data_IF_251227614419
#
_entry.id   IF_251227614419
#
_cell.length_a   1.000
_cell.length_b   1.000
_cell.length_c   1.000
_cell.angle_alpha   90.00
_cell.angle_beta   90.00
_cell.angle_gamma   90.00
#
_symmetry.space_group_name_H-M   'P 1'
#
loop_
_entity.id
_entity.type
_entity.pdbx_description
1 polymer ?
#
# COMPACT_ATOMS: atom_id res chain seq x y z
N UNK A 1 81.58 -7.62 13.12
CA UNK A 1 79.76 -7.67 12.58
C UNK A 1 78.98 -6.68 12.95
N UNK A 2 79.19 -5.49 12.30
CA UNK A 2 78.01 -4.60 12.67
C UNK A 2 77.00 -4.45 11.64
N UNK A 3 76.13 -5.15 12.02
CA UNK A 3 75.11 -4.35 10.59
C UNK A 3 74.47 -3.30 10.70
N UNK A 4 74.78 -2.13 10.20
CA UNK A 4 73.96 -1.21 10.12
C UNK A 4 72.21 -1.34 9.53
N UNK A 5 71.46 -0.87 10.38
CA UNK A 5 70.22 -1.28 9.94
C UNK A 5 69.72 -0.11 9.06
N UNK A 6 69.40 0.05 7.85
CA UNK A 6 68.71 0.93 6.79
C UNK A 6 68.01 1.84 7.90
N UNK A 7 68.12 3.03 6.81
CA UNK A 7 67.28 4.16 7.90
C UNK A 7 66.19 4.66 7.77
N UNK A 8 64.95 4.88 8.87
CA UNK A 8 63.78 4.58 8.61
C UNK A 8 63.01 5.22 7.19
N UNK A 9 62.11 5.17 6.39
CA UNK A 9 62.01 5.45 5.13
C UNK A 9 61.08 6.48 5.70
N UNK A 10 61.31 7.66 5.54
CA UNK A 10 60.28 8.43 6.00
C UNK A 10 59.08 8.70 5.57
N UNK A 11 58.08 8.40 6.29
CA UNK A 11 56.31 8.55 6.13
C UNK A 11 56.07 9.70 6.48
N UNK A 12 56.52 10.77 5.75
CA UNK A 12 56.05 12.23 6.33
C UNK A 12 56.24 13.09 4.99
N UNK A 13 55.90 12.56 3.88
CA UNK A 13 55.07 13.44 2.66
C UNK A 13 53.71 12.91 2.01
N UNK A 14 52.84 12.69 2.66
CA UNK A 14 51.59 12.60 2.38
C UNK A 14 50.93 14.15 2.37
N UNK A 15 50.55 14.52 1.00
CA UNK A 15 50.26 15.57 0.39
C UNK A 15 48.87 16.11 1.29
N UNK A 16 48.67 17.34 1.43
CA UNK A 16 47.61 17.79 2.24
C UNK A 16 46.17 17.61 1.86
N UNK A 17 46.63 17.11 0.73
CA UNK A 17 45.52 16.72 0.09
C UNK A 17 44.26 15.67 0.24
N UNK A 18 45.21 15.09 1.08
CA UNK A 18 44.63 13.29 1.68
C UNK A 18 43.91 13.97 2.67
N UNK A 19 44.00 14.77 3.21
CA UNK A 19 43.42 15.26 4.84
C UNK A 19 42.07 16.01 4.75
N UNK A 20 41.37 16.09 3.45
CA UNK A 20 40.14 16.62 2.98
C UNK A 20 39.31 15.32 2.41
N UNK A 21 39.99 14.51 1.97
CA UNK A 21 39.12 13.05 1.86
C UNK A 21 37.69 12.85 2.51
N UNK A 22 38.35 12.63 3.51
CA UNK A 22 37.43 11.71 4.48
C UNK A 22 36.03 13.02 5.05
N UNK A 23 36.50 14.14 4.73
CA UNK A 23 35.13 14.79 4.88
C UNK A 23 34.18 15.28 4.09
N UNK A 24 35.33 14.92 2.47
CA UNK A 24 34.46 14.71 0.90
C UNK A 24 34.14 13.69 0.81
N UNK A 25 34.52 12.37 1.33
CA UNK A 25 33.62 11.56 1.32
C UNK A 25 32.05 11.22 2.05
N UNK A 26 32.50 11.64 3.34
CA UNK A 26 31.44 12.15 4.29
C UNK A 26 30.13 13.05 4.19
N UNK A 27 30.53 14.34 3.45
CA UNK A 27 29.71 14.91 2.61
C UNK A 27 28.75 14.18 1.49
N UNK A 28 29.34 13.32 0.81
CA UNK A 28 28.63 12.60 -0.34
C UNK A 28 27.96 11.47 0.17
N UNK A 29 28.31 10.91 1.29
CA UNK A 29 27.64 9.50 1.76
C UNK A 29 26.29 10.09 2.67
N UNK A 30 26.40 11.48 2.99
CA UNK A 30 25.63 12.21 3.71
C UNK A 30 24.31 12.46 2.78
N UNK A 31 24.94 12.93 1.75
CA UNK A 31 24.18 13.43 0.79
C UNK A 31 23.35 12.41 -0.27
N UNK A 32 23.90 11.16 -0.44
CA UNK A 32 23.22 9.91 -1.12
C UNK A 32 22.38 8.99 -0.07
N UNK A 33 22.71 9.16 2.03
CA UNK A 33 21.63 8.71 2.21
C UNK A 33 21.07 9.52 2.71
N UNK A 34 20.56 11.03 2.58
CA UNK A 34 19.47 11.99 2.49
C UNK A 34 18.47 11.93 0.94
N UNK A 35 19.15 11.41 0.04
CA UNK A 35 18.30 11.67 -0.99
C UNK A 35 18.22 9.83 -1.50
N UNK A 36 18.15 9.08 -0.77
CA UNK A 36 17.83 8.00 -0.74
C UNK A 36 16.63 7.46 -0.07
N UNK A 37 16.77 8.30 1.19
CA UNK A 37 15.96 8.65 2.51
C UNK A 37 14.33 9.53 1.84
N UNK A 38 14.73 10.51 1.38
CA UNK A 38 13.51 10.95 0.48
C UNK A 38 13.02 10.55 -0.79
N UNK A 39 13.47 9.50 -1.58
CA UNK A 39 12.65 8.47 -2.10
C UNK A 39 12.29 7.29 -1.52
N UNK A 40 12.84 6.99 -0.85
CA UNK A 40 11.73 5.96 0.05
C UNK A 40 11.07 6.64 0.69
N UNK A 41 10.97 7.68 1.34
CA UNK A 41 10.01 8.89 2.28
C UNK A 41 9.02 8.57 1.13
N UNK A 42 8.62 9.19 -0.37
CA UNK A 42 7.72 9.41 -1.46
C UNK A 42 6.97 8.20 -1.57
N UNK A 43 7.55 7.04 -1.65
CA UNK A 43 7.09 5.69 -1.57
C UNK A 43 6.92 5.02 -0.72
N UNK A 44 7.28 5.20 0.73
CA UNK A 44 6.61 4.94 1.79
C UNK A 44 5.58 5.72 3.09
N UNK A 45 4.90 7.04 2.40
CA UNK A 45 4.26 8.06 2.74
C UNK A 45 3.23 7.34 2.36
N UNK A 46 2.17 7.05 3.94
CA UNK A 46 1.48 6.45 3.55
C UNK A 46 0.08 7.48 3.69
N UNK A 47 0.35 8.41 3.20
CA UNK A 47 -1.07 9.31 2.72
C UNK A 47 -2.06 9.11 1.84
N UNK A 48 -1.59 8.05 0.98
CA UNK A 48 -2.61 7.40 -0.22
C UNK A 48 -3.40 6.23 1.66
N UNK A 49 -3.17 6.13 2.59
CA UNK A 49 -4.34 5.34 3.56
C UNK A 49 -5.53 6.27 3.78
N UNK A 50 -5.39 7.35 3.67
CA UNK A 50 -6.39 8.50 4.10
C UNK A 50 -7.35 8.17 2.98
N UNK A 51 -6.94 8.11 1.75
CA UNK A 51 -7.79 8.07 0.73
C UNK A 51 -8.76 7.00 0.31
N UNK A 52 -7.93 5.50 1.27
CA UNK A 52 -8.63 4.16 1.35
C UNK A 52 -9.80 4.69 2.17
N UNK A 53 -9.84 5.29 3.63
CA UNK A 53 -10.55 5.75 4.51
C UNK A 53 -11.36 6.38 3.59
N UNK A 54 -11.23 7.19 3.17
CA UNK A 54 -12.21 8.37 2.82
C UNK A 54 -13.27 7.28 1.98
N UNK A 55 -12.32 6.53 0.97
CA UNK A 55 -13.03 6.08 -0.20
C UNK A 55 -13.97 4.51 0.60
N UNK A 56 -13.63 4.04 1.68
CA UNK A 56 -14.52 2.90 2.03
C UNK A 56 -15.39 3.91 3.34
N UNK A 57 -15.41 5.08 3.65
CA UNK A 57 -16.45 5.77 4.47
C UNK A 57 -17.38 6.00 3.48
N UNK A 58 -17.23 6.56 2.26
CA UNK A 58 -18.61 6.85 1.14
C UNK A 58 -19.05 5.49 0.80
N UNK A 59 -18.03 4.58 0.76
CA UNK A 59 -18.92 3.26 0.05
C UNK A 59 -19.86 2.90 1.58
N UNK A 60 -19.36 3.15 2.25
CA UNK A 60 -20.16 2.47 3.83
C UNK A 60 -21.53 3.38 3.69
N UNK A 61 -21.59 4.56 3.61
CA UNK A 61 -22.77 5.44 3.60
C UNK A 61 -23.71 4.89 2.43
N UNK A 62 -23.15 4.75 1.03
CA UNK A 62 -23.86 4.63 0.00
C UNK A 62 -24.78 3.11 -0.52
N UNK A 63 -23.91 2.17 0.58
CA UNK A 63 -24.42 0.80 0.99
C UNK A 63 -26.43 0.54 1.50
N UNK A 64 -27.02 0.10 0.88
CA UNK A 64 -28.24 -0.28 1.58
C UNK A 64 -28.36 -0.92 3.19
N UNK A 65 -29.16 -0.84 4.05
CA UNK A 65 -29.18 -1.84 4.87
C UNK A 65 -28.93 -3.23 4.64
N UNK A 66 -28.30 -3.43 5.48
CA UNK A 66 -27.94 -4.99 5.03
C UNK A 66 -27.53 -5.64 3.67
N UNK A 67 -26.41 -4.57 3.37
CA UNK A 67 -25.63 -5.01 2.05
C UNK A 67 -24.72 -6.14 2.21
N UNK A 68 -24.18 -6.26 1.32
CA UNK A 68 -22.60 -7.52 1.34
C UNK A 68 -22.12 -6.90 0.24
N UNK A 69 -21.11 -6.50 0.38
CA UNK A 69 -20.13 -5.64 -0.63
C UNK A 69 -18.96 -7.34 -0.28
N UNK A 70 -18.27 -7.36 -1.76
CA UNK A 70 -17.22 -7.76 -1.64
C UNK A 70 -16.13 -6.86 -2.43
N UNK A 71 -14.68 -7.54 -1.79
CA UNK A 71 -13.81 -6.41 -2.02
C UNK A 71 -12.73 -7.35 -1.66
N UNK A 72 -11.67 -6.63 -2.97
CA UNK A 72 -10.22 -7.30 -2.73
C UNK A 72 -9.55 -6.77 -1.39
N UNK A 73 -8.64 -7.61 -0.72
CA UNK A 73 -7.70 -7.87 0.21
C UNK A 73 -7.62 -5.91 0.92
N UNK A 74 -6.93 -5.08 -0.02
CA UNK A 74 -7.31 -3.92 0.62
C UNK A 74 -8.27 -2.63 0.50
N UNK A 75 -8.85 -3.48 0.19
CA UNK A 75 -10.16 -2.34 0.10
C UNK A 75 -10.89 -3.28 0.99
N UNK A 76 -10.80 -4.34 1.32
CA UNK A 76 -11.80 -5.44 2.37
C UNK A 76 -11.35 -4.67 3.61
N UNK A 77 -10.27 -5.11 3.22
CA UNK A 77 -9.28 -4.87 5.30
C UNK A 77 -9.85 -3.51 5.75
N UNK A 78 -10.14 -2.06 4.93
CA UNK A 78 -10.55 -1.01 5.59
C UNK A 78 -11.68 -1.42 6.10
N UNK A 79 -12.89 -1.59 4.76
CA UNK A 79 -14.12 -1.71 5.20
C UNK A 79 -14.48 -2.23 6.78
N UNK A 80 -14.14 -3.51 6.71
CA UNK A 80 -13.89 -4.58 8.05
C UNK A 80 -13.59 -3.73 8.98
N UNK A 81 -12.37 -2.95 8.51
CA UNK A 81 -12.10 -2.27 9.98
C UNK A 81 -12.65 -0.75 10.75
N UNK A 82 -13.53 -0.35 9.46
CA UNK A 82 -14.58 0.88 10.10
C UNK A 82 -16.10 -0.23 10.71
N UNK A 83 -16.10 -1.01 9.85
CA UNK A 83 -17.34 -2.09 10.78
C UNK A 83 -17.04 -2.20 11.73
N UNK A 84 -15.93 -3.71 12.22
CA UNK A 84 -16.01 -4.06 13.22
C UNK A 84 -15.07 -3.13 14.47
N UNK A 85 -14.45 -2.13 13.89
CA UNK A 85 -13.69 -1.70 14.88
C UNK A 85 -14.18 -0.39 15.46
N UNK A 86 -15.02 0.60 14.33
CA UNK A 86 -15.11 1.59 14.53
C UNK A 86 -16.61 1.33 14.85
N UNK A 87 -17.69 0.70 14.62
CA UNK A 87 -18.95 -0.01 15.03
C UNK A 87 -19.23 0.52 13.93
N UNK A 88 -18.87 1.26 12.35
CA UNK A 88 -19.38 1.74 11.12
C UNK A 88 -20.57 0.70 11.15
N UNK A 89 -21.74 1.10 10.45
CA UNK A 89 -22.03 0.40 9.48
C UNK A 89 -22.37 -1.52 10.00
N UNK A 90 -22.79 -1.99 11.25
CA UNK A 90 -22.63 -2.88 11.62
C UNK A 90 -23.54 -4.12 11.13
N UNK A 91 -24.41 -3.11 10.33
CA UNK A 91 -25.00 -4.42 9.69
C UNK A 91 -24.90 -4.74 8.08
N UNK A 92 -24.16 -4.10 7.51
CA UNK A 92 -23.42 -4.46 6.28
C UNK A 92 -22.64 -5.30 6.29
N UNK A 93 -22.33 -6.43 5.81
CA UNK A 93 -21.67 -7.70 5.53
C UNK A 93 -20.52 -7.51 4.43
N UNK A 94 -19.22 -7.23 4.99
CA UNK A 94 -17.70 -7.58 4.06
C UNK A 94 -17.10 -8.53 4.53
N UNK A 95 -17.08 -9.02 2.76
CA UNK A 95 -16.19 -10.12 1.81
C UNK A 95 -15.05 -10.15 1.31
N UNK A 96 -13.88 -10.41 1.84
CA UNK A 96 -12.52 -9.85 1.56
C UNK A 96 -12.82 -11.22 0.91
N UNK A 97 -12.17 -11.16 -0.69
CA UNK A 97 -11.72 -11.75 -1.43
C UNK A 97 -10.35 -12.02 -1.78
N UNK A 98 -9.73 -13.38 -2.00
CA UNK A 98 -8.07 -13.40 -2.17
C UNK A 98 -8.09 -13.27 -3.34
N UNK A 99 -6.93 -13.58 -4.24
CA UNK A 99 -5.92 -14.05 -4.83
C UNK A 99 -6.63 -15.56 -5.32
N UNK A 100 -7.34 -16.40 -6.63
CA UNK A 100 -7.40 -18.00 -6.11
C UNK A 100 -8.55 -18.38 -5.05
N UNK A 101 -9.43 -17.01 -4.73
CA UNK A 101 -10.51 -17.78 -4.49
C UNK A 101 -11.62 -17.97 -5.34
N UNK A 102 -12.81 -18.15 -4.91
CA UNK A 102 -14.12 -18.72 -5.63
C UNK A 102 -14.36 -17.13 -6.28
N UNK A 103 -14.52 -16.84 -7.40
CA UNK A 103 -14.65 -16.23 -8.66
C UNK A 103 -15.81 -15.44 -7.62
N UNK A 104 -16.39 -13.90 -7.75
CA UNK A 104 -16.93 -13.03 -7.02
C UNK A 104 -18.63 -13.38 -7.66
N UNK A 105 -19.26 -13.84 -8.97
CA UNK A 105 -20.59 -14.05 -9.25
C UNK A 105 -20.97 -15.43 -8.41
N UNK A 106 -20.40 -16.74 -8.38
CA UNK A 106 -20.97 -18.02 -7.65
C UNK A 106 -20.56 -17.73 -6.07
N UNK A 107 -19.67 -17.10 -5.43
CA UNK A 107 -19.28 -16.76 -4.31
C UNK A 107 -20.50 -15.71 -3.78
N UNK A 108 -20.83 -14.98 -4.04
CA UNK A 108 -21.93 -13.81 -4.15
C UNK A 108 -23.62 -14.86 -4.13
N UNK A 109 -23.34 -15.04 -4.74
CA UNK A 109 -24.74 -16.13 -5.20
C UNK A 109 -25.20 -17.05 -4.23
N UNK A 110 -23.69 -18.06 -4.01
CA UNK A 110 -24.36 -18.74 -2.49
C UNK A 110 -24.35 -18.48 -1.26
N UNK A 111 -23.51 -17.21 -1.09
CA UNK A 111 -23.61 -16.77 0.01
C UNK A 111 -24.53 -15.81 0.53
N UNK A 112 -24.57 -14.75 -0.07
CA UNK A 112 -25.57 -14.01 -0.24
C UNK A 112 -27.16 -13.62 -0.56
N UNK A 113 -27.88 -14.98 -1.14
CA UNK A 113 -29.30 -15.11 -2.06
C UNK A 113 -29.72 -13.94 -2.17
N UNK A 114 -30.21 -13.36 -0.66
CA UNK A 114 -31.54 -12.50 -0.55
C UNK A 114 -30.58 -11.17 0.04
N UNK A 115 -29.63 -10.97 0.09
CA UNK A 115 -29.52 -9.72 0.12
C UNK A 115 -28.88 -8.78 -1.30
N UNK A 116 -28.63 -7.41 -1.29
CA UNK A 116 -28.33 -6.53 -2.12
C UNK A 116 -26.62 -6.41 -2.18
N UNK A 117 -26.11 -7.36 -2.90
CA UNK A 117 -24.71 -7.43 -3.40
C UNK A 117 -24.07 -6.05 -4.26
N UNK A 118 -22.91 -5.97 -4.11
CA UNK A 118 -21.84 -4.78 -3.97
C UNK A 118 -20.75 -5.67 -4.11
N UNK A 119 -19.95 -5.15 -5.31
CA UNK A 119 -18.67 -5.45 -5.55
C UNK A 119 -17.47 -3.96 -5.68
N UNK A 120 -16.66 -3.94 -4.79
CA UNK A 120 -15.47 -2.99 -4.94
C UNK A 120 -14.31 -3.62 -5.45
N UNK A 121 -13.95 -3.41 -6.98
CA UNK A 121 -12.80 -3.41 -7.51
C UNK A 121 -12.22 -3.02 -8.72
N UNK A 122 -11.32 -3.53 -9.52
CA UNK A 122 -11.15 -3.17 -10.74
C UNK A 122 -12.30 -3.86 -12.09
N UNK A 123 -13.05 -3.36 -12.91
CA UNK A 123 -14.11 -3.47 -13.71
C UNK A 123 -13.62 -5.02 -14.03
N UNK A 124 -12.46 -5.58 -14.22
CA UNK A 124 -11.97 -7.10 -15.07
C UNK A 124 -12.28 -7.66 -13.86
N UNK A 125 -12.56 -7.43 -12.66
CA UNK A 125 -13.20 -8.37 -11.44
C UNK A 125 -14.30 -8.93 -11.03
N UNK A 126 -15.52 -7.92 -12.14
CA UNK A 126 -16.83 -8.39 -12.45
C UNK A 126 -17.14 -8.59 -13.69
N UNK A 127 -16.07 -8.64 -15.05
CA UNK A 127 -16.19 -9.24 -16.06
C UNK A 127 -17.14 -10.31 -16.12
N UNK A 128 -18.19 -10.10 -17.17
CA UNK A 128 -19.33 -10.84 -17.22
C UNK A 128 -20.07 -10.95 -16.32
N UNK A 129 -20.24 -10.47 -15.42
CA UNK A 129 -21.62 -10.32 -14.52
C UNK A 129 -22.42 -9.31 -14.57
N UNK A 130 -23.96 -9.64 -14.39
CA UNK A 130 -25.11 -8.54 -14.41
C UNK A 130 -24.33 -7.07 -13.48
N UNK A 131 -23.86 -6.46 -13.62
CA UNK A 131 -23.84 -5.38 -12.94
C UNK A 131 -23.77 -4.31 -13.21
N UNK A 132 -24.00 -2.99 -12.23
CA UNK A 132 -24.45 -1.56 -13.03
C UNK A 132 -23.02 -0.65 -12.05
N UNK A 133 -22.17 -0.01 -12.71
CA UNK A 133 -21.79 0.98 -12.26
C UNK A 133 -22.32 1.83 -11.09
N UNK A 134 -22.19 2.12 -9.97
CA UNK A 134 -22.60 2.83 -9.10
C UNK A 134 -22.28 4.00 -8.65
N UNK A 135 -20.12 3.90 -8.76
CA UNK A 135 -19.44 5.19 -8.22
C UNK A 135 -18.15 4.46 -9.12
N UNK A 136 -17.58 5.56 -9.63
CA UNK A 136 -16.38 5.29 -10.14
C UNK A 136 -15.77 6.27 -8.84
N UNK A 137 -14.10 5.86 -8.38
CA UNK A 137 -13.76 6.78 -7.53
C UNK A 137 -11.88 6.15 -8.26
N UNK A 138 -10.75 7.01 -7.90
CA UNK A 138 -9.48 6.65 -8.18
C UNK A 138 -8.97 5.92 -7.72
N UNK A 139 -9.41 5.07 -6.62
CA UNK A 139 -8.72 3.80 -6.10
C UNK A 139 -9.41 2.83 -6.50
N UNK A 140 -10.77 2.48 -6.68
CA UNK A 140 -11.31 1.19 -7.04
C UNK A 140 -13.17 2.04 -7.48
N UNK A 141 -13.89 0.80 -8.35
CA UNK A 141 -15.25 1.16 -8.88
C UNK A 141 -16.01 0.39 -7.63
N UNK A 142 -17.57 0.67 -7.68
CA UNK A 142 -18.61 0.26 -7.21
C UNK A 142 -19.32 -0.35 -7.66
N UNK A 143 -19.79 -1.26 -7.64
CA UNK A 143 -20.54 -1.87 -8.70
C UNK A 143 -21.74 -2.87 -7.55
N UNK A 144 -23.20 -2.63 -8.46
CA UNK A 144 -24.48 -3.11 -7.76
C UNK A 144 -24.08 -4.45 -8.89
N UNK A 145 -24.76 -5.75 -8.25
CA UNK A 145 -25.55 -6.89 -8.83
C UNK A 145 -26.43 -6.65 -9.27
N UNK A 146 -27.25 -6.88 -10.25
CA UNK A 146 -28.60 -6.90 -11.09
C UNK A 146 -29.35 -7.92 -10.61
#
# INVERSE_FOLDING_TARGET
WSRRLPARLGISQWPAIGRRWPAVALVVLLGLTLAWGATRYRVSSKRHLWLYREFAEATLAELPRGAAVLAPWEQGMTLQYLRLVEGQRPDVWVDVVEPGDEPWGPRAARRYPDRPVYFVGPAEAVAGLPVELVREDPYALLFRLR
#
